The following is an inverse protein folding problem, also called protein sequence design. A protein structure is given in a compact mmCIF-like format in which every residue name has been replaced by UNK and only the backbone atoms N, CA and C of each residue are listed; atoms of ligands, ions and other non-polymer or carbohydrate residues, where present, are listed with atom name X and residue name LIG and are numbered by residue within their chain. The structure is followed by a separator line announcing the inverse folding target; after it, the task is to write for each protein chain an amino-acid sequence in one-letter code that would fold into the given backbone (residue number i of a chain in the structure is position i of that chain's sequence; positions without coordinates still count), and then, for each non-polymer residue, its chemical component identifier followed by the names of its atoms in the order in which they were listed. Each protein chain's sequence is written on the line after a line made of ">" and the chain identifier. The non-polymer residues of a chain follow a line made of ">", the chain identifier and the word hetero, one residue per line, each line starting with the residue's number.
data_IF_421296187589
#
_entry.id   IF_421296187589
#
_cell.length_a   1.000
_cell.length_b   1.000
_cell.length_c   1.000
_cell.angle_alpha   90.00
_cell.angle_beta   90.00
_cell.angle_gamma   90.00
#
_symmetry.space_group_name_H-M   'P 1'
#
loop_
_entity.id
_entity.type
_entity.pdbx_description
1 polymer ?
#
# COMPACT_ATOMS: atom_id res chain seq x y z
N UNK A 1 -7.54 12.45 7.74
CA UNK A 1 -6.81 11.67 8.52
C UNK A 1 -5.47 12.25 8.08
N UNK A 2 -4.33 12.02 8.63
CA UNK A 2 -3.08 12.71 8.45
C UNK A 2 -2.20 10.92 8.93
N UNK A 3 -1.33 10.77 7.03
CA UNK A 3 -1.10 10.00 7.52
C UNK A 3 0.56 10.24 8.03
N UNK A 4 1.41 9.43 8.56
CA UNK A 4 3.13 9.74 8.94
C UNK A 4 3.53 9.70 7.72
N UNK A 5 5.07 10.29 7.70
CA UNK A 5 5.95 10.41 6.26
C UNK A 5 6.07 9.07 5.40
N UNK A 6 6.14 7.83 6.73
CA UNK A 6 5.87 6.69 6.09
C UNK A 6 5.09 5.69 5.46
N UNK A 7 4.06 5.92 6.38
CA UNK A 7 2.55 5.70 5.48
C UNK A 7 2.56 6.43 3.70
N UNK A 8 2.70 7.81 3.74
CA UNK A 8 2.46 8.42 2.69
C UNK A 8 3.62 8.32 1.69
N UNK A 9 4.46 7.67 1.86
CA UNK A 9 5.34 7.01 0.90
C UNK A 9 5.24 5.85 0.39
N UNK A 10 4.55 4.66 1.10
CA UNK A 10 4.31 3.70 0.82
C UNK A 10 2.85 3.96 0.15
N UNK A 11 2.04 4.49 0.52
CA UNK A 11 0.57 4.80 -0.09
C UNK A 11 0.84 5.49 -1.59
N UNK A 12 1.81 6.24 -1.83
CA UNK A 12 1.82 6.80 -2.92
C UNK A 12 2.10 5.77 -4.07
N UNK A 13 2.65 4.28 -3.55
CA UNK A 13 3.22 3.49 -5.02
C UNK A 13 1.39 2.53 -4.57
N UNK A 14 1.18 1.96 -3.43
CA UNK A 14 0.05 1.42 -3.83
C UNK A 14 -1.46 1.96 -4.35
N UNK A 15 -1.37 2.72 -3.84
CA UNK A 15 -2.83 3.65 -4.81
C UNK A 15 -2.86 3.48 -6.04
N UNK A 16 -1.28 3.85 -6.32
CA UNK A 16 -1.45 3.50 -8.27
C UNK A 16 -1.25 1.85 -8.73
N UNK A 17 -1.81 1.50 -7.53
CA UNK A 17 -2.09 -0.14 -8.22
C UNK A 17 -0.98 -1.38 -8.26
N UNK A 18 -0.06 -0.30 -7.70
CA UNK A 18 1.76 -1.52 -7.28
C UNK A 18 1.00 -2.31 -6.19
N UNK A 19 2.08 -3.67 -5.81
CA UNK A 19 1.86 -4.26 -4.79
C UNK A 19 2.81 -4.58 -3.89
N UNK A 20 3.03 -4.61 -2.98
CA UNK A 20 4.31 -4.79 -1.93
C UNK A 20 4.69 -5.85 -1.10
N UNK A 21 5.14 -6.38 -1.48
CA UNK A 21 5.78 -8.01 -0.92
C UNK A 21 6.79 -7.67 0.33
N UNK A 22 6.47 -8.88 1.18
CA UNK A 22 7.73 -9.12 2.61
C UNK A 22 8.47 -9.79 2.14
N UNK A 23 9.57 -9.17 2.09
CA UNK A 23 11.11 -9.49 1.37
C UNK A 23 11.97 -10.41 2.46
N UNK A 24 12.41 -10.09 3.45
CA UNK A 24 13.19 -10.55 4.59
C UNK A 24 12.63 -9.68 6.03
N UNK A 25 12.72 -10.42 7.06
CA UNK A 25 12.69 -10.72 7.81
C UNK A 25 10.62 -9.65 8.08
N UNK A 26 11.04 -8.34 8.89
CA UNK A 26 9.83 -7.58 8.85
C UNK A 26 10.02 -6.15 7.44
N UNK A 27 11.03 -6.28 6.72
CA UNK A 27 11.17 -5.81 5.59
C UNK A 27 9.75 -5.88 4.57
N UNK A 28 9.68 -4.60 3.98
CA UNK A 28 8.53 -4.48 3.39
C UNK A 28 9.24 -3.87 1.77
N UNK A 29 9.06 -4.16 1.00
CA UNK A 29 9.42 -3.83 -0.39
C UNK A 29 8.28 -3.77 -1.67
N UNK A 30 8.44 -2.71 -2.49
CA UNK A 30 7.70 -2.79 -3.94
C UNK A 30 9.07 -2.66 -4.90
N UNK A 31 8.19 -3.68 -5.73
CA UNK A 31 9.79 -3.63 -7.27
C UNK A 31 11.31 -4.22 -7.05
N UNK A 32 11.29 -4.53 -5.71
CA UNK A 32 12.75 -4.90 -4.80
C UNK A 32 13.42 -4.02 -4.34
N UNK A 33 12.65 -2.96 -3.71
CA UNK A 33 13.21 -1.44 -2.96
C UNK A 33 12.41 -1.61 -2.02
N UNK A 34 13.28 -1.62 -0.73
CA UNK A 34 12.59 -1.68 0.61
C UNK A 34 11.51 0.00 0.78
N UNK A 35 10.60 -0.13 1.16
CA UNK A 35 9.36 0.63 1.25
C UNK A 35 9.17 1.43 2.94
N UNK A 36 9.21 0.24 3.62
CA UNK A 36 8.39 -0.11 5.25
C UNK A 36 8.44 -1.04 5.13
N UNK A 37 7.95 -1.27 6.48
CA UNK A 37 8.14 -2.61 6.85
C UNK A 37 6.21 -2.85 7.65
N UNK A 38 6.07 -4.26 8.17
CA UNK A 38 5.19 -4.63 8.38
C UNK A 38 4.14 -4.16 9.10
N UNK A 39 4.73 -3.74 10.29
CA UNK A 39 3.66 -2.88 11.28
C UNK A 39 3.48 -1.43 10.72
N UNK A 40 4.21 -0.81 9.12
CA UNK A 40 3.78 0.18 8.60
C UNK A 40 2.23 -0.41 8.08
N UNK A 41 2.54 -1.51 7.34
CA UNK A 41 1.31 -1.71 6.82
C UNK A 41 0.44 -2.55 7.22
N UNK A 42 0.76 -3.01 8.71
CA UNK A 42 -0.33 -3.46 9.96
C UNK A 42 -1.07 -2.10 9.96
N UNK A 43 -0.56 -0.96 10.21
CA UNK A 43 -1.31 0.00 10.77
C UNK A 43 -2.70 0.69 9.70
N UNK A 44 -1.73 0.82 8.01
CA UNK A 44 -2.55 1.20 7.22
C UNK A 44 -3.64 0.21 6.85
N UNK A 45 -3.51 -0.89 7.38
CA UNK A 45 -4.46 -2.49 7.27
C UNK A 45 -5.68 -1.84 7.88
N UNK A 46 -5.38 -1.78 9.27
CA UNK A 46 -6.27 -1.01 10.48
C UNK A 46 -6.90 0.64 10.10
N UNK A 47 -6.71 1.13 9.30
CA UNK A 47 -7.09 2.37 8.54
C UNK A 47 -7.76 2.16 7.16
N UNK A 48 -8.42 0.57 6.63
CA UNK A 48 -8.76 -0.22 5.99
C UNK A 48 -8.10 0.79 4.19
N UNK A 49 -6.79 1.10 4.22
CA UNK A 49 -6.30 1.51 3.38
C UNK A 49 -5.28 0.69 2.04
N UNK A 50 -4.91 -0.66 2.89
CA UNK A 50 -4.72 -1.67 2.16
C UNK A 50 -4.86 -2.95 3.02
N UNK A 51 -5.22 -3.74 2.30
CA UNK A 51 -5.60 -5.54 2.42
C UNK A 51 -4.00 -6.64 2.19
N UNK A 52 -4.29 -7.11 2.86
CA UNK A 52 -3.07 -8.79 2.48
C UNK A 52 -3.73 -9.42 2.24
N UNK A 53 -3.23 -9.91 0.92
CA UNK A 53 -2.87 -10.80 0.45
C UNK A 53 -2.63 -12.45 1.11
N UNK A 54 -3.26 -13.64 0.46
CA UNK A 54 -2.85 -14.96 0.41
C UNK A 54 -1.83 -15.33 -0.46
N UNK A 55 -1.62 -14.01 -1.83
CA UNK A 55 -0.53 -14.69 -2.38
C UNK A 55 0.37 -13.15 -2.86
N UNK A 56 1.53 -13.55 -3.17
CA UNK A 56 2.29 -12.38 -3.63
C UNK A 56 1.52 -11.48 -4.67
N UNK A 57 1.43 -10.46 -4.63
CA UNK A 57 2.61 -9.71 -3.93
C UNK A 57 1.95 -9.27 -2.02
N UNK A 58 1.41 -9.94 -1.30
CA UNK A 58 1.05 -9.68 -0.05
C UNK A 58 0.18 -8.77 0.60
N UNK A 59 0.54 -7.48 -0.40
CA UNK A 59 -0.08 -6.49 0.31
C UNK A 59 -0.79 -5.51 -1.12
N UNK A 60 -2.02 -4.91 -0.93
CA UNK A 60 -2.46 -4.09 -1.80
C UNK A 60 -3.36 -2.72 -1.60
N UNK A 61 -3.45 -1.92 -2.38
CA UNK A 61 -4.78 -0.64 -1.72
C UNK A 61 -5.64 -1.16 -2.23
N UNK A 62 -6.68 -1.16 -0.96
CA UNK A 62 -8.12 -1.27 -1.27
C UNK A 62 -8.68 0.33 -2.27
N UNK A 63 -10.23 -0.12 -2.49
CA UNK A 63 -10.59 0.60 -3.15
C UNK A 63 -10.36 2.73 -2.36
N UNK A 64 -10.33 2.68 -1.13
CA UNK A 64 -10.42 3.51 -0.21
C UNK A 64 -8.90 4.25 -0.44
N UNK A 65 -8.22 3.09 -0.55
CA UNK A 65 -6.77 3.35 -0.24
C UNK A 65 -6.42 3.61 -1.77
N UNK A 66 -7.37 3.35 -3.02
CA UNK A 66 -6.88 3.87 -4.28
C UNK A 66 -7.34 5.86 -4.77
N UNK A 67 -8.11 5.85 -3.88
CA UNK A 67 -8.65 7.35 -3.54
C UNK A 67 -7.32 8.14 -3.58
N UNK A 68 -6.44 7.84 -2.65
CA UNK A 68 -5.25 8.58 -2.24
C UNK A 68 -4.23 8.87 -3.17
N UNK A 69 -4.36 8.31 -4.29
CA UNK A 69 -3.76 8.49 -5.74
C UNK A 69 -3.95 9.75 -6.24
N UNK A 70 -2.51 11.09 -6.58
CA UNK A 70 -3.17 11.97 -6.71
C UNK A 70 -3.41 11.92 -8.49
N UNK A 71 -3.62 11.04 -9.19
CA UNK A 71 -4.34 10.57 -10.57
C UNK A 71 -5.92 9.91 -9.98
N UNK A 72 -6.19 9.55 -9.05
CA UNK A 72 -7.04 8.77 -8.84
C UNK A 72 -8.57 9.33 -9.78
N UNK A 73 -9.02 8.52 -10.88
CA UNK A 73 -10.51 8.88 -11.57
C UNK A 73 -11.37 7.65 -11.33
N UNK A 74 -12.62 8.26 -10.71
CA UNK A 74 -13.22 7.39 -10.40
C UNK A 74 -14.22 6.56 -11.43
N UNK A 75 -14.01 6.72 -12.70
CA UNK A 75 -14.56 6.49 -13.49
C UNK A 75 -13.39 6.04 -14.45
N UNK A 76 -12.55 5.09 -14.30
CA UNK A 76 -11.22 4.50 -14.81
C UNK A 76 -11.66 2.76 -14.93
N UNK A 77 -12.47 2.54 -13.97
CA UNK A 77 -12.97 1.16 -14.21
C UNK A 77 -13.97 1.01 -15.09
N UNK A 78 -13.41 0.66 -16.44
CA UNK A 78 -14.61 0.56 -17.78
C UNK A 78 -14.23 -0.98 -17.47
#
# INVERSE_FOLDING_TARGET
>A
MKLSPAQQRVMLWLSQGWGARVSHGSAVEINGKRVCNVDTMTALARMKLVERETRAPYWMATAEGRKLSPNYHPDSES
#
